data_IF_129269095004
#
_entry.id   IF_129269095004
#
_cell.length_a   1.000
_cell.length_b   1.000
_cell.length_c   1.000
_cell.angle_alpha   90.00
_cell.angle_beta   90.00
_cell.angle_gamma   90.00
#
_symmetry.space_group_name_H-M   'P 1'
#
loop_
_entity.id
_entity.type
_entity.pdbx_description
1 polymer ?
#
# COMPACT_ATOMS: atom_id res chain seq x y z
N UNK A 1 -69.88 -6.03 17.22
CA UNK A 1 -69.52 -6.84 16.36
C UNK A 1 -68.93 -6.85 14.89
N UNK A 2 -69.32 -5.52 14.13
CA UNK A 2 -68.82 -5.29 13.33
C UNK A 2 -68.00 -4.20 13.26
N UNK A 3 -67.67 -3.44 14.09
CA UNK A 3 -66.48 -2.55 14.24
C UNK A 3 -64.94 -2.91 14.91
N UNK A 4 -65.47 -4.37 15.91
CA UNK A 4 -64.77 -5.26 16.68
C UNK A 4 -63.98 -6.02 15.08
N UNK A 5 -64.67 -6.56 14.04
CA UNK A 5 -63.90 -7.03 13.03
C UNK A 5 -62.84 -5.86 11.95
N UNK A 6 -63.33 -5.51 11.78
CA UNK A 6 -62.04 -4.15 11.66
C UNK A 6 -60.97 -3.81 11.96
N UNK A 7 -61.52 -3.66 13.58
CA UNK A 7 -59.92 -3.12 14.34
C UNK A 7 -58.61 -4.11 13.77
N UNK A 8 -59.62 -5.76 14.46
CA UNK A 8 -58.82 -7.27 14.03
C UNK A 8 -58.05 -7.32 12.81
N UNK A 9 -58.88 -6.48 11.45
CA UNK A 9 -58.55 -6.61 10.30
C UNK A 9 -57.06 -5.25 10.00
N UNK A 10 -57.31 -4.33 10.74
CA UNK A 10 -56.24 -3.25 10.95
C UNK A 10 -54.99 -3.43 11.51
N UNK A 11 -55.08 -4.33 12.40
CA UNK A 11 -54.38 -4.99 13.18
C UNK A 11 -53.27 -5.92 12.78
N UNK A 12 -54.30 -6.69 12.05
CA UNK A 12 -53.77 -7.95 10.94
C UNK A 12 -52.95 -7.29 10.36
N UNK A 13 -52.84 -6.69 8.99
CA UNK A 13 -52.96 -5.79 8.07
C UNK A 13 -51.17 -4.94 8.66
N UNK A 14 -51.24 -4.31 9.55
CA UNK A 14 -50.48 -3.65 10.44
C UNK A 14 -49.13 -4.17 10.36
N UNK A 15 -49.24 -5.50 11.19
CA UNK A 15 -48.47 -6.19 11.43
C UNK A 15 -48.05 -7.28 10.37
N UNK A 16 -48.68 -7.55 9.53
CA UNK A 16 -48.02 -8.41 8.35
C UNK A 16 -46.76 -6.75 7.41
N UNK A 17 -47.28 -5.46 7.23
CA UNK A 17 -46.72 -4.82 7.17
C UNK A 17 -45.47 -4.63 7.59
N UNK A 18 -45.32 -4.56 9.05
CA UNK A 18 -44.33 -4.25 9.97
C UNK A 18 -43.23 -5.86 9.72
N UNK A 19 -43.84 -6.70 9.19
CA UNK A 19 -43.17 -7.76 9.44
C UNK A 19 -42.50 -7.72 7.90
N UNK A 20 -43.15 -7.45 6.66
CA UNK A 20 -42.75 -7.37 5.55
C UNK A 20 -41.87 -6.33 5.31
N UNK A 21 -41.73 -5.20 5.71
CA UNK A 21 -40.64 -4.29 5.97
C UNK A 21 -39.60 -4.69 6.92
N UNK A 22 -39.53 -5.49 8.08
CA UNK A 22 -38.60 -6.26 9.15
C UNK A 22 -37.81 -7.35 8.05
N UNK A 23 -38.39 -8.03 7.15
CA UNK A 23 -37.40 -9.42 6.26
C UNK A 23 -37.14 -8.18 4.86
N UNK A 24 -37.59 -7.34 4.55
CA UNK A 24 -36.47 -6.40 3.62
C UNK A 24 -35.65 -5.87 3.91
N UNK A 25 -35.44 -5.24 5.30
CA UNK A 25 -34.50 -4.35 6.43
C UNK A 25 -33.32 -5.45 6.30
N UNK A 26 -33.65 -6.91 7.06
CA UNK A 26 -32.79 -7.80 7.57
C UNK A 26 -31.89 -8.17 5.68
N UNK A 27 -33.09 -8.19 5.09
CA UNK A 27 -32.12 -9.26 3.64
C UNK A 27 -31.36 -8.02 2.93
N UNK A 28 -31.85 -6.99 3.20
CA UNK A 28 -30.74 -5.43 2.66
C UNK A 28 -29.55 -5.70 3.43
N UNK A 29 -29.67 -5.71 4.66
CA UNK A 29 -28.46 -5.64 5.81
C UNK A 29 -27.41 -6.66 5.77
N UNK A 30 -27.87 -8.08 5.08
CA UNK A 30 -27.63 -9.16 4.83
C UNK A 30 -27.01 -9.12 3.67
N UNK A 31 -27.88 -8.22 2.38
CA UNK A 31 -26.80 -8.13 1.39
C UNK A 31 -25.32 -7.09 1.47
N UNK A 32 -25.37 -6.09 2.09
CA UNK A 32 -24.85 -5.13 2.26
C UNK A 32 -23.67 -5.92 3.06
N UNK A 33 -23.71 -6.58 4.36
CA UNK A 33 -22.49 -7.33 4.51
C UNK A 33 -21.86 -8.34 3.42
N UNK A 34 -22.51 -9.08 2.87
CA UNK A 34 -22.15 -10.00 1.75
C UNK A 34 -21.26 -9.27 1.15
N UNK A 35 -21.78 -8.25 0.26
CA UNK A 35 -21.16 -6.88 -0.78
C UNK A 35 -19.78 -6.50 0.08
N UNK A 36 -19.66 -6.15 1.10
CA UNK A 36 -18.65 -5.87 1.84
C UNK A 36 -18.29 -6.71 2.14
N UNK A 37 -17.98 -8.20 2.82
CA UNK A 37 -17.06 -8.95 2.70
C UNK A 37 -16.56 -9.44 1.59
N UNK A 38 -16.42 -9.49 0.36
CA UNK A 38 -16.68 -9.41 -1.14
C UNK A 38 -15.46 -8.57 -1.35
N UNK A 39 -15.83 -7.31 -1.20
CA UNK A 39 -14.83 -6.19 -1.09
C UNK A 39 -13.58 -6.30 -0.36
N UNK A 40 -13.93 -6.50 0.85
CA UNK A 40 -12.95 -6.07 1.77
C UNK A 40 -11.62 -7.60 1.34
N UNK A 41 -12.31 -8.67 0.95
CA UNK A 41 -11.85 -10.01 0.12
C UNK A 41 -10.72 -9.57 -0.86
N UNK A 42 -11.50 -8.77 -1.77
CA UNK A 42 -11.07 -7.87 -2.96
C UNK A 42 -9.23 -7.20 -2.28
N UNK A 43 -9.92 -6.23 -1.63
CA UNK A 43 -8.42 -5.32 -0.91
C UNK A 43 -7.66 -6.54 -0.43
N UNK A 44 -8.19 -7.45 0.21
CA UNK A 44 -7.20 -8.01 1.19
C UNK A 44 -6.00 -8.64 -0.09
N UNK A 45 -6.03 -9.46 -1.19
CA UNK A 45 -5.59 -10.04 -1.80
C UNK A 45 -4.72 -9.20 -2.85
N UNK A 46 -5.35 -8.16 -3.35
CA UNK A 46 -4.59 -6.42 -3.55
C UNK A 46 -4.12 -6.14 -3.08
N UNK A 47 -4.02 -5.99 -1.82
CA UNK A 47 -2.87 -5.72 -0.83
C UNK A 47 -1.62 -6.50 -0.36
N UNK A 48 -2.07 -7.79 -0.49
CA UNK A 48 -1.16 -9.00 -0.62
C UNK A 48 -0.24 -9.20 -1.74
N UNK A 49 -0.72 -8.80 -2.64
CA UNK A 49 -0.20 -8.85 -4.08
C UNK A 49 0.89 -7.67 -3.71
N UNK A 50 0.51 -6.56 -3.77
CA UNK A 50 1.00 -4.99 -3.50
C UNK A 50 2.40 -5.43 -2.84
N UNK A 51 1.74 -6.15 -1.50
CA UNK A 51 3.26 -6.08 -0.27
C UNK A 51 4.20 -7.12 -0.76
N UNK A 52 4.26 -8.35 -1.38
CA UNK A 52 5.06 -9.03 -2.18
C UNK A 52 5.38 -8.65 -3.46
N UNK A 53 5.40 -7.31 -4.03
CA UNK A 53 5.64 -6.67 -4.86
C UNK A 53 6.51 -6.10 -4.49
N UNK A 54 6.11 -5.35 -3.25
CA UNK A 54 7.56 -4.03 -2.24
C UNK A 54 7.88 -5.24 -2.05
N UNK A 55 8.18 -5.91 -1.42
CA UNK A 55 9.28 -6.58 -1.03
C UNK A 55 10.30 -7.27 -2.06
N UNK A 56 9.72 -7.82 -3.00
CA UNK A 56 10.83 -7.93 -4.31
C UNK A 56 11.22 -6.55 -4.43
N UNK A 57 11.00 -5.41 -4.63
CA UNK A 57 11.48 -4.35 -4.73
C UNK A 57 12.74 -3.90 -4.06
N UNK A 58 12.50 -4.35 -2.68
CA UNK A 58 13.34 -4.12 -1.62
C UNK A 58 14.49 -4.99 -1.98
N UNK A 59 14.76 -5.97 -2.30
CA UNK A 59 15.05 -7.37 -2.66
C UNK A 59 16.61 -6.36 -3.66
N UNK A 60 15.35 -5.44 -4.49
CA UNK A 60 16.36 -5.13 -6.13
C UNK A 60 17.25 -4.11 -5.63
N UNK A 61 16.54 -3.47 -4.25
CA UNK A 61 17.37 -1.97 -3.67
C UNK A 61 18.73 -2.47 -2.92
N UNK A 62 18.26 -3.82 -2.55
CA UNK A 62 19.36 -4.66 -1.31
C UNK A 62 20.68 -5.22 -2.33
N UNK A 63 20.05 -5.49 -3.90
CA UNK A 63 21.28 -6.35 -4.77
C UNK A 63 21.74 -5.15 -5.06
N UNK A 64 21.51 -4.14 -5.69
CA UNK A 64 22.24 -3.34 -6.10
C UNK A 64 23.20 -2.60 -5.34
N UNK A 65 22.93 -2.36 -3.70
CA UNK A 65 23.69 -1.96 -2.74
C UNK A 65 24.50 -2.32 -2.34
N UNK A 66 24.60 -3.89 -2.25
CA UNK A 66 25.75 -4.83 -1.85
C UNK A 66 26.80 -4.89 -3.61
N UNK A 67 26.46 -4.16 -4.04
CA UNK A 67 27.47 -4.13 -6.15
C UNK A 67 27.87 -3.07 -5.40
N UNK A 68 27.07 -1.83 -4.91
CA UNK A 68 27.84 -0.73 -4.84
C UNK A 68 28.92 -0.70 -3.53
N UNK A 69 28.42 -1.63 -2.53
CA UNK A 69 29.78 -1.62 -1.44
C UNK A 69 30.82 -2.45 -1.83
N UNK A 70 30.51 -3.53 -3.06
CA UNK A 70 31.78 -4.14 -3.39
C UNK A 70 32.69 -3.45 -4.47
N UNK A 71 32.06 -2.05 -5.20
CA UNK A 71 32.89 -1.91 -6.12
C UNK A 71 33.65 -0.57 -5.38
N UNK A 72 33.25 0.05 -3.97
CA UNK A 72 33.17 0.82 -3.17
C UNK A 72 34.42 0.31 -2.12
N UNK A 73 34.42 -1.11 -2.40
CA UNK A 73 35.43 -1.46 -1.08
C UNK A 73 36.62 -1.06 -0.72
N UNK A 74 37.74 -0.78 -1.62
CA UNK A 74 38.79 0.10 -1.21
C UNK A 74 38.68 1.48 -0.50
N UNK A 75 37.66 2.56 -1.33
CA UNK A 75 37.28 3.46 -0.67
C UNK A 75 36.77 3.28 1.06
N UNK A 76 36.30 2.64 0.78
CA UNK A 76 35.77 2.52 2.55
C UNK A 76 36.62 1.63 3.34
N UNK A 77 37.66 1.06 3.09
CA UNK A 77 39.06 0.56 3.26
C UNK A 77 40.00 1.59 3.80
N UNK A 78 40.13 2.65 2.69
CA UNK A 78 40.61 4.10 3.11
C UNK A 78 39.87 5.06 3.95
N UNK A 79 38.85 5.11 4.23
CA UNK A 79 38.02 6.32 4.74
C UNK A 79 38.61 5.48 6.39
N UNK A 80 38.11 3.86 6.41
CA UNK A 80 37.95 3.48 7.90
C UNK A 80 39.64 3.24 8.54
N UNK A 81 40.91 3.79 7.56
CA UNK A 81 42.06 3.31 7.84
C UNK A 81 42.64 5.22 8.48
N UNK A 82 42.04 6.40 7.84
CA UNK A 82 41.39 7.31 8.43
C UNK A 82 41.00 7.69 9.52
N UNK A 83 40.61 6.28 10.57
CA UNK A 83 39.87 7.13 11.41
C UNK A 83 37.94 7.16 11.29
N UNK A 84 37.56 6.95 9.99
CA UNK A 84 36.24 6.94 9.83
C UNK A 84 35.04 5.77 11.00
N UNK A 85 34.04 6.30 11.38
CA UNK A 85 33.64 5.73 12.40
C UNK A 85 32.43 4.68 11.67
N UNK A 86 32.29 3.47 12.15
CA UNK A 86 31.28 2.89 11.28
C UNK A 86 29.88 3.46 11.60
N UNK A 87 29.48 4.20 12.09
CA UNK A 87 28.11 4.69 11.84
C UNK A 87 27.68 5.70 11.09
N UNK A 88 29.21 6.39 10.43
CA UNK A 88 28.99 7.23 9.67
C UNK A 88 29.07 6.56 8.65
N UNK A 89 29.98 5.82 7.92
CA UNK A 89 29.56 4.95 6.81
C UNK A 89 28.99 3.72 6.79
N UNK A 90 27.63 3.60 7.56
CA UNK A 90 26.72 3.05 7.49
C UNK A 90 25.35 4.12 7.06
N UNK A 91 25.72 5.07 8.06
CA UNK A 91 24.63 6.13 7.60
C UNK A 91 24.94 6.82 6.18
N UNK A 92 25.83 6.92 5.29
CA UNK A 92 26.20 7.26 4.19
C UNK A 92 25.18 6.43 3.21
N UNK A 93 25.40 4.95 3.55
CA UNK A 93 24.97 4.10 2.37
C UNK A 93 23.33 3.94 3.05
N UNK A 94 22.42 4.22 4.31
CA UNK A 94 21.35 4.22 4.57
C UNK A 94 20.83 5.24 3.91
N UNK A 95 21.26 6.28 3.72
CA UNK A 95 20.91 7.53 3.40
C UNK A 95 20.45 7.39 2.20
N UNK A 96 21.58 6.92 1.33
CA UNK A 96 21.37 6.50 -0.30
C UNK A 96 20.72 5.55 -0.38
N UNK A 97 19.94 4.68 -0.11
CA UNK A 97 19.35 3.45 -0.11
C UNK A 97 17.90 4.54 0.28
N UNK A 98 17.55 5.24 1.26
CA UNK A 98 16.59 6.03 1.57
C UNK A 98 16.31 7.18 0.41
N UNK A 99 17.04 7.32 -0.06
CA UNK A 99 16.92 8.77 -1.31
C UNK A 99 16.72 8.32 -2.36
N UNK A 100 17.09 7.07 -2.86
CA UNK A 100 16.45 6.23 -3.90
C UNK A 100 15.38 5.40 -3.72
N UNK A 101 14.68 5.39 -3.04
CA UNK A 101 13.47 4.81 -2.44
C UNK A 101 12.66 6.01 -2.25
N UNK A 102 12.71 7.40 -1.49
CA UNK A 102 11.94 8.63 -2.08
C UNK A 102 11.52 8.77 -3.50
N UNK A 103 12.78 8.62 -3.90
CA UNK A 103 12.38 9.64 -5.63
C UNK A 103 11.67 8.08 -6.38
N UNK A 104 11.97 7.10 -6.18
CA UNK A 104 10.77 6.12 -6.39
C UNK A 104 9.36 5.79 -5.94
N UNK A 105 9.21 6.52 -4.62
CA UNK A 105 8.14 6.47 -3.81
C UNK A 105 7.23 7.77 -4.45
N UNK A 106 7.94 8.97 -5.07
CA UNK A 106 7.64 10.07 -5.82
C UNK A 106 7.08 9.66 -7.00
N UNK A 107 7.89 9.28 -7.82
CA UNK A 107 7.41 8.90 -9.14
C UNK A 107 6.01 7.47 -8.78
N UNK A 108 5.91 6.87 -8.34
CA UNK A 108 5.50 5.76 -7.73
C UNK A 108 3.86 6.36 -7.73
N UNK A 109 3.83 7.35 -7.00
CA UNK A 109 2.75 8.34 -6.35
C UNK A 109 2.32 9.49 -7.71
N UNK A 110 2.89 9.71 -8.42
CA UNK A 110 2.43 10.36 -9.68
C UNK A 110 1.80 9.15 -10.37
N UNK A 111 2.59 8.16 -10.86
CA UNK A 111 2.05 7.21 -12.04
C UNK A 111 0.83 6.60 -11.10
N UNK A 112 0.49 6.15 -9.89
CA UNK A 112 -0.63 6.15 -9.67
C UNK A 112 -2.05 6.62 -9.27
N UNK A 113 -1.37 8.10 -9.39
CA UNK A 113 -2.65 9.41 -9.23
C UNK A 113 -2.90 9.01 -10.94
N UNK A 114 -1.93 9.26 -11.74
CA UNK A 114 -2.36 9.14 -13.00
C UNK A 114 -3.24 8.41 -13.80
N UNK A 115 -2.59 6.59 -12.95
CA UNK A 115 -3.50 5.25 -13.91
C UNK A 115 -4.93 5.22 -13.14
N UNK A 116 -4.68 6.29 -11.50
CA UNK A 116 -6.46 6.09 -11.08
C UNK A 116 -7.33 7.16 -11.44
N UNK A 117 -6.67 8.13 -11.94
CA UNK A 117 -7.46 9.28 -12.98
C UNK A 117 -8.11 8.48 -14.14
N UNK A 118 -6.76 8.45 -14.90
CA UNK A 118 -7.49 7.17 -15.98
C UNK A 118 -8.38 6.11 -15.96
N UNK A 119 -8.06 4.98 -15.04
CA UNK A 119 -9.31 4.60 -14.63
C UNK A 119 -10.61 4.78 -14.56
N UNK A 120 -10.51 6.30 -13.91
CA UNK A 120 -12.14 6.71 -13.39
C UNK A 120 -12.38 7.11 -14.42
N UNK A 121 -11.63 7.71 -15.50
CA UNK A 121 -12.58 8.15 -16.54
C UNK A 121 -12.78 7.00 -17.45
N UNK A 122 -12.28 6.20 -17.64
CA UNK A 122 -12.50 4.67 -18.88
C UNK A 122 -13.95 4.16 -18.01
N UNK A 123 -13.96 4.01 -16.46
CA UNK A 123 -14.75 3.92 -16.59
C UNK A 123 -16.09 4.52 -16.29
N UNK A 124 -16.11 5.53 -16.26
CA UNK A 124 -16.97 6.98 -15.88
C UNK A 124 -17.84 6.72 -17.63
N UNK A 125 -16.70 6.61 -18.27
CA UNK A 125 -17.17 6.54 -20.15
C UNK A 125 -17.84 5.20 -20.20
N UNK A 126 -17.65 3.98 -19.91
CA UNK A 126 -18.59 2.65 -19.99
C UNK A 126 -19.76 2.98 -19.41
N UNK A 127 -19.90 3.48 -18.16
CA UNK A 127 -21.03 3.21 -17.22
C UNK A 127 -22.18 4.45 -17.50
N UNK A 128 -21.69 5.68 -18.26
CA UNK A 128 -22.36 6.23 -18.72
C UNK A 128 -23.09 6.00 -19.99
N UNK A 129 -23.09 5.44 -20.47
CA UNK A 129 -23.52 4.81 -21.68
C UNK A 129 -24.73 3.05 -21.38
N UNK A 130 -24.82 3.11 -19.64
CA UNK A 130 -25.19 1.69 -19.01
C UNK A 130 -25.99 2.17 -18.48
N UNK A 131 -25.60 3.17 -17.67
CA UNK A 131 -26.26 3.47 -16.50
C UNK A 131 -26.34 5.45 -15.96
N UNK A 132 -27.36 5.50 -15.88
CA UNK A 132 -27.54 7.36 -16.05
C UNK A 132 -26.86 7.66 -14.22
N UNK A 133 -25.74 8.21 -14.49
CA UNK A 133 -25.82 9.43 -13.13
C UNK A 133 -24.50 8.68 -11.98
N UNK A 134 -24.24 7.60 -11.90
CA UNK A 134 -23.35 6.88 -11.09
C UNK A 134 -21.95 7.62 -11.41
N UNK A 135 -21.39 8.94 -11.11
CA UNK A 135 -20.04 8.99 -10.88
C UNK A 135 -18.89 8.02 -10.01
N UNK A 136 -18.13 7.63 -10.13
CA UNK A 136 -16.99 6.61 -9.62
C UNK A 136 -16.50 8.24 -9.46
N UNK A 137 -15.50 8.48 -8.70
CA UNK A 137 -14.39 9.16 -8.00
C UNK A 137 -13.61 8.69 -7.16
N UNK A 138 -12.69 7.76 -7.81
CA UNK A 138 -11.45 7.23 -6.92
C UNK A 138 -11.00 8.62 -6.46
N UNK A 139 -10.57 9.39 -5.74
CA UNK A 139 -9.61 10.02 -4.83
C UNK A 139 -9.35 9.71 -3.58
N UNK A 140 -7.30 9.34 -3.75
CA UNK A 140 -6.54 8.95 -2.69
C UNK A 140 -6.43 9.88 -1.73
N UNK A 141 -6.70 10.09 0.04
CA UNK A 141 -6.73 10.62 0.76
C UNK A 141 -5.37 11.33 0.93
N UNK A 142 -4.54 12.49 1.52
CA UNK A 142 -3.61 12.75 1.61
C UNK A 142 -2.69 11.84 2.86
N UNK A 143 -3.86 11.41 3.33
CA UNK A 143 -3.33 10.08 4.00
C UNK A 143 -2.31 8.59 3.85
N UNK A 144 -2.72 8.80 2.66
CA UNK A 144 -2.91 7.33 2.14
C UNK A 144 -1.87 7.42 1.19
N UNK A 145 -1.91 8.87 0.96
CA UNK A 145 -0.21 9.02 -0.02
C UNK A 145 0.76 9.54 0.93
N UNK A 146 0.74 9.41 2.15
CA UNK A 146 1.83 9.92 3.08
C UNK A 146 2.10 8.58 3.78
N UNK A 147 0.99 7.52 3.93
CA UNK A 147 1.50 6.16 4.38
C UNK A 147 2.02 5.46 3.08
N UNK A 148 1.67 6.04 2.28
CA UNK A 148 1.87 4.77 0.88
C UNK A 148 3.75 5.11 0.69
N UNK A 149 4.15 6.51 0.94
CA UNK A 149 5.07 6.56 0.34
C UNK A 149 6.34 6.46 1.85
N UNK A 150 5.20 6.61 3.12
CA UNK A 150 6.26 6.09 4.21
C UNK A 150 6.75 4.92 3.96
N UNK A 151 5.73 3.74 3.85
CA UNK A 151 5.84 2.34 3.77
C UNK A 151 7.19 1.87 2.76
N UNK A 152 7.01 3.13 1.59
CA UNK A 152 8.05 2.76 0.39
C UNK A 152 9.28 3.33 0.96
N UNK A 153 9.53 4.05 1.79
CA UNK A 153 10.98 4.75 2.37
C UNK A 153 11.52 3.78 3.32
N UNK A 154 10.23 3.37 4.32
CA UNK A 154 10.57 2.24 5.16
C UNK A 154 11.12 1.13 4.93
N UNK A 155 10.44 0.52 3.89
CA UNK A 155 11.55 -0.67 2.89
C UNK A 155 12.27 -0.16 2.53
N UNK A 156 12.71 0.32 1.90
CA UNK A 156 13.92 1.17 1.37
C UNK A 156 15.45 1.23 2.42
N UNK A 157 15.01 1.79 3.39
CA UNK A 157 15.62 1.75 4.12
C UNK A 157 16.38 0.51 5.29
N UNK A 158 15.24 -0.33 5.64
CA UNK A 158 14.98 -1.84 5.80
C UNK A 158 16.26 -2.61 5.50
N UNK A 159 15.91 -2.59 4.28
CA UNK A 159 17.11 -3.14 3.05
C UNK A 159 18.28 -2.73 2.42
N UNK A 160 17.99 -1.48 2.71
CA UNK A 160 19.52 -1.05 2.64
C UNK A 160 20.60 -0.68 3.66
N UNK A 161 19.25 -1.57 4.88
CA UNK A 161 20.56 -1.55 5.98
C UNK A 161 21.39 -2.62 6.09
N UNK A 162 20.82 -3.59 5.98
CA UNK A 162 21.85 -4.97 5.86
C UNK A 162 23.11 -4.64 5.04
N UNK A 163 23.35 -4.45 3.79
CA UNK A 163 24.59 -4.34 2.97
C UNK A 163 25.59 -2.87 3.43
N UNK A 164 24.65 -1.77 4.28
CA UNK A 164 25.29 -0.55 4.87
C UNK A 164 26.10 -1.24 6.28
N UNK A 165 25.38 -2.20 7.04
CA UNK A 165 26.23 -3.03 7.84
C UNK A 165 27.05 -3.83 7.53
N UNK A 166 27.22 -4.41 6.36
CA UNK A 166 28.46 -5.12 6.17
C UNK A 166 29.23 -4.21 5.53
N UNK A 167 29.17 -3.20 5.33
CA UNK A 167 30.28 -2.24 4.31
C UNK A 167 30.74 -1.49 5.60
N UNK A 168 30.00 -1.47 6.32
CA UNK A 168 30.72 -0.63 7.99
C UNK A 168 31.50 -2.05 8.30
N UNK A 169 31.22 -3.10 8.40
CA UNK A 169 31.86 -3.82 9.22
C UNK A 169 33.31 -4.35 8.63
N UNK A 170 33.57 -4.49 7.06
CA UNK A 170 34.52 -4.45 6.14
C UNK A 170 35.89 -3.91 7.49
N UNK A 171 37.05 -4.90 7.17
CA UNK A 171 38.50 -4.78 7.88
C UNK A 171 38.81 -3.84 6.54
N UNK A 172 39.93 -2.69 7.27
CA UNK A 172 40.52 -2.29 6.36
C UNK A 172 41.28 -2.27 5.45
N UNK A 173 41.98 -3.45 6.43
CA UNK A 173 43.00 -4.57 6.03
C UNK A 173 42.80 -5.06 4.49
N UNK A 174 41.96 -5.70 4.99
CA UNK A 174 41.35 -6.81 3.88
C UNK A 174 40.59 -6.21 2.39
N UNK A 175 40.05 -5.04 2.91
CA UNK A 175 39.37 -4.22 1.88
C UNK A 175 40.53 -3.13 0.76
N UNK A 176 41.57 -2.98 1.45
CA UNK A 176 42.74 -2.20 0.57
C UNK A 176 43.62 -3.56 -0.18
N UNK A 177 43.57 -5.09 0.50
CA UNK A 177 44.02 -6.37 -0.51
C UNK A 177 42.97 -6.48 -1.78
N UNK A 178 41.99 -5.99 -1.67
CA UNK A 178 41.17 -6.38 -3.18
C UNK A 178 41.28 -5.51 -4.28
N UNK A 179 41.64 -6.25 -5.16
CA UNK A 179 41.71 -6.07 -6.80
C UNK A 179 40.60 -6.28 -7.14
#
# INVERSE_FOLDING_TARGET
LADEGKNLLVVGIESILHAEDGYFIISLSEMLETMTSMINMVVAILTAIAAISLLVGGIGIMNIMLVSVTERTREIGIRKSLGAKQKDIRGQFVIEAGTTSAVGGVLGIVFGLLLARAATIAVGAIMSSSMNGITFSAVPTLSDIAVSFGVSVGIGVLFGYLPANKAAKLNPIDALRYD
#
